data_IF_830299829801
#
_entry.id   IF_830299829801
#
_cell.length_a   1.000
_cell.length_b   1.000
_cell.length_c   1.000
_cell.angle_alpha   90.00
_cell.angle_beta   90.00
_cell.angle_gamma   90.00
#
_symmetry.space_group_name_H-M   'P 1'
#
loop_
_entity.id
_entity.type
_entity.pdbx_description
1 polymer ?
#
# COMPACT_ATOMS: atom_id res chain seq x y z
N UNK A 1 -8.57 -12.47 -22.18
CA UNK A 1 -9.28 -12.15 -23.36
C UNK A 1 -7.93 -12.59 -24.19
N UNK A 2 -7.85 -13.66 -24.90
CA UNK A 2 -7.04 -14.55 -25.80
C UNK A 2 -7.32 -13.82 -27.08
N UNK A 3 -5.94 -13.04 -27.90
CA UNK A 3 -6.25 -12.50 -29.26
C UNK A 3 -6.94 -13.26 -30.26
N UNK A 4 -8.18 -12.75 -30.76
CA UNK A 4 -8.63 -13.61 -31.68
C UNK A 4 -7.58 -14.17 -32.99
N UNK A 5 -6.69 -13.49 -32.84
CA UNK A 5 -5.83 -14.18 -33.87
C UNK A 5 -4.62 -15.12 -33.03
N UNK A 6 -5.02 -15.94 -32.40
CA UNK A 6 -3.93 -16.67 -31.87
C UNK A 6 -4.24 -17.76 -32.84
N UNK A 7 -2.76 -18.55 -33.41
CA UNK A 7 -1.68 -18.70 -32.90
C UNK A 7 -0.77 -17.73 -33.36
N UNK A 8 -1.85 -17.42 -34.75
CA UNK A 8 -0.09 -16.33 -35.68
C UNK A 8 -0.75 -14.89 -34.74
N UNK A 9 -0.79 -14.55 -33.75
CA UNK A 9 -0.75 -13.46 -33.28
C UNK A 9 0.60 -13.42 -32.01
N UNK A 10 1.48 -12.42 -32.38
CA UNK A 10 2.93 -12.56 -31.59
C UNK A 10 2.49 -11.49 -30.14
N UNK A 11 1.42 -11.24 -30.02
CA UNK A 11 1.24 -10.43 -28.38
C UNK A 11 1.89 -12.03 -27.23
N UNK A 12 2.17 -12.64 -27.31
CA UNK A 12 2.32 -14.15 -26.93
C UNK A 12 3.69 -14.99 -26.93
N UNK A 13 4.73 -15.65 -26.48
CA UNK A 13 5.54 -16.60 -26.89
C UNK A 13 4.81 -17.60 -25.40
N UNK A 14 4.65 -18.87 -26.15
CA UNK A 14 4.56 -20.16 -25.72
C UNK A 14 5.83 -20.97 -25.17
N UNK A 15 6.35 -20.96 -23.94
CA UNK A 15 6.97 -22.20 -23.38
C UNK A 15 6.16 -23.00 -23.19
N UNK A 16 7.05 -24.20 -23.10
CA UNK A 16 6.30 -25.46 -22.40
C UNK A 16 6.17 -25.54 -21.43
N UNK A 17 4.34 -24.78 -20.83
CA UNK A 17 4.11 -24.80 -19.74
C UNK A 17 4.52 -23.23 -18.37
N UNK A 18 4.85 -22.55 -19.73
CA UNK A 18 5.00 -20.93 -19.37
C UNK A 18 4.16 -19.87 -20.53
N UNK A 19 3.33 -19.18 -19.91
CA UNK A 19 3.47 -18.22 -21.20
C UNK A 19 4.10 -17.10 -20.67
N UNK A 20 4.45 -16.59 -21.79
CA UNK A 20 5.94 -15.48 -21.73
C UNK A 20 4.68 -14.23 -21.98
N UNK A 21 4.30 -12.76 -21.71
CA UNK A 21 3.59 -11.97 -21.59
C UNK A 21 4.41 -10.79 -22.07
N UNK A 22 4.05 -10.65 -23.52
CA UNK A 22 4.64 -9.38 -24.84
C UNK A 22 5.00 -7.84 -23.58
N UNK A 23 5.60 -7.24 -23.46
CA UNK A 23 6.21 -6.07 -22.88
C UNK A 23 6.01 -7.14 -21.39
N UNK A 24 6.54 -7.72 -20.67
CA UNK A 24 6.88 -8.01 -19.47
C UNK A 24 8.08 -8.94 -19.11
N UNK A 25 9.29 -7.99 -19.02
CA UNK A 25 10.24 -9.23 -18.84
C UNK A 25 10.42 -9.95 -17.60
N UNK A 26 9.91 -9.34 -16.46
CA UNK A 26 10.08 -10.12 -15.49
C UNK A 26 9.95 -11.80 -15.22
N UNK A 27 10.08 -12.32 -13.73
CA UNK A 27 9.52 -13.70 -13.84
C UNK A 27 7.82 -13.93 -14.17
N UNK A 28 7.63 -15.38 -13.84
CA UNK A 28 5.97 -15.66 -13.90
C UNK A 28 5.99 -15.24 -12.58
N UNK A 29 4.42 -14.37 -12.22
CA UNK A 29 3.94 -14.00 -11.15
C UNK A 29 2.36 -15.35 -10.55
N UNK A 30 3.65 -16.05 -9.09
CA UNK A 30 2.59 -16.59 -8.34
C UNK A 30 2.00 -15.53 -7.38
N UNK A 31 0.34 -15.82 -7.37
CA UNK A 31 -0.57 -15.10 -6.17
C UNK A 31 0.19 -15.32 -5.01
N UNK A 32 0.07 -14.18 -4.15
CA UNK A 32 0.81 -14.28 -3.07
C UNK A 32 -0.61 -14.90 -1.83
N UNK A 33 -1.57 -15.27 -2.37
CA UNK A 33 -3.10 -16.02 -1.11
C UNK A 33 -3.14 -16.94 -1.88
N UNK A 34 -3.15 -17.61 -3.30
CA UNK A 34 -3.37 -18.62 -3.72
C UNK A 34 -2.22 -19.81 -4.46
N UNK A 35 -1.59 -19.23 -4.76
CA UNK A 35 -0.23 -20.02 -5.44
C UNK A 35 -0.92 -19.83 -7.03
N UNK A 36 -1.84 -19.38 -7.45
CA UNK A 36 -2.30 -20.00 -9.06
C UNK A 36 -1.63 -18.55 -9.38
N UNK A 37 -1.59 -18.73 -10.62
CA UNK A 37 -0.18 -17.46 -12.06
C UNK A 37 -1.06 -16.43 -11.49
N UNK A 38 -0.39 -14.83 -11.84
CA UNK A 38 -0.98 -14.01 -12.22
C UNK A 38 -0.73 -13.54 -13.71
N UNK A 39 -1.68 -13.68 -14.36
CA UNK A 39 -1.97 -12.63 -15.52
C UNK A 39 -1.64 -11.16 -15.91
N UNK A 40 -1.10 -10.70 -16.37
CA UNK A 40 -1.09 -9.42 -16.98
C UNK A 40 -2.43 -8.81 -17.53
N UNK A 41 -3.51 -7.81 -16.85
CA UNK A 41 -4.29 -7.64 -17.31
C UNK A 41 -4.69 -5.65 -17.86
N UNK A 42 -4.96 -5.29 -18.52
CA UNK A 42 -5.77 -4.08 -18.57
C UNK A 42 -6.72 -3.36 -17.96
N UNK A 43 -7.09 -2.56 -16.80
CA UNK A 43 -7.99 -2.12 -15.85
C UNK A 43 -7.71 -0.22 -16.32
N UNK A 44 -8.77 0.53 -16.03
CA UNK A 44 -9.60 1.75 -16.02
C UNK A 44 -7.90 2.55 -15.44
N UNK A 45 -7.16 2.00 -14.36
CA UNK A 45 -6.30 2.98 -13.85
C UNK A 45 -4.80 2.42 -14.67
N UNK A 46 -4.65 1.63 -15.82
CA UNK A 46 -3.50 0.73 -15.92
C UNK A 46 -3.39 -0.38 -16.37
N UNK A 47 -2.09 -0.83 -16.57
CA UNK A 47 -2.23 -2.49 -16.71
C UNK A 47 -1.64 -2.91 -14.98
N UNK A 48 -2.35 -3.91 -14.46
CA UNK A 48 -2.09 -4.81 -13.31
C UNK A 48 -2.10 -6.68 -13.62
N UNK A 49 -1.44 -7.14 -12.44
CA UNK A 49 -1.64 -8.17 -12.50
C UNK A 49 -2.84 -9.06 -11.65
N UNK A 50 -3.53 -9.98 -12.45
CA UNK A 50 -4.80 -10.35 -11.98
C UNK A 50 -4.56 -12.12 -11.78
N UNK A 51 -5.23 -12.66 -10.46
CA UNK A 51 -5.11 -14.20 -10.13
C UNK A 51 -5.71 -14.80 -11.31
N UNK A 52 -5.09 -15.73 -11.76
CA UNK A 52 -6.39 -16.44 -12.62
C UNK A 52 -7.33 -17.58 -12.05
N UNK A 53 -7.67 -17.79 -10.48
CA UNK A 53 -8.09 -18.91 -9.97
C UNK A 53 -9.66 -17.66 -9.69
N UNK A 54 -10.39 -18.75 -10.44
CA UNK A 54 -12.31 -17.70 -10.22
C UNK A 54 -12.40 -17.50 -8.74
N UNK A 55 -11.90 -18.15 -7.59
CA UNK A 55 -12.34 -18.05 -6.15
C UNK A 55 -11.62 -16.79 -5.47
N UNK A 56 -10.01 -16.68 -6.45
CA UNK A 56 -9.08 -15.72 -5.97
C UNK A 56 -9.11 -14.22 -6.63
N UNK A 57 -9.72 -13.32 -6.13
CA UNK A 57 -9.66 -11.61 -6.89
C UNK A 57 -8.55 -11.33 -6.40
N UNK A 58 -7.45 -12.00 -6.19
CA UNK A 58 -5.81 -10.69 -6.04
C UNK A 58 -5.47 -10.30 -6.85
N UNK A 59 -4.85 -9.25 -6.73
CA UNK A 59 -4.70 -7.99 -8.04
C UNK A 59 -3.10 -7.33 -7.32
N UNK A 60 -2.31 -7.52 -8.45
CA UNK A 60 -0.97 -6.53 -8.02
C UNK A 60 -1.06 -5.78 -9.20
N UNK A 61 -0.31 -4.66 -8.81
CA UNK A 61 0.06 -3.39 -9.58
C UNK A 61 1.12 -3.62 -10.79
N UNK A 62 1.08 -3.35 -11.75
CA UNK A 62 2.34 -3.25 -12.71
C UNK A 62 3.54 -1.95 -12.09
N UNK A 63 4.22 -1.81 -11.86
CA UNK A 63 5.35 -0.78 -11.42
C UNK A 63 5.90 -0.41 -12.90
N UNK A 64 6.56 1.43 -12.49
CA UNK A 64 7.14 1.81 -13.89
C UNK A 64 8.39 1.00 -14.50
N UNK A 65 8.19 0.25 -13.49
CA UNK A 65 10.02 -0.07 -13.52
C UNK A 65 9.73 -1.63 -14.44
N UNK A 66 8.60 -1.98 -14.41
CA UNK A 66 8.37 -3.27 -15.31
C UNK A 66 8.18 -4.70 -14.33
N UNK A 67 8.26 -4.35 -12.76
CA UNK A 67 8.09 -4.89 -12.18
C UNK A 67 6.85 -5.00 -11.34
N UNK A 68 6.48 -5.79 -10.61
CA UNK A 68 5.33 -5.93 -9.86
C UNK A 68 5.02 -5.86 -8.64
N UNK A 69 4.05 -4.55 -8.03
CA UNK A 69 3.78 -4.27 -6.64
C UNK A 69 3.86 -5.35 -5.94
N UNK A 70 4.53 -4.86 -5.06
CA UNK A 70 5.12 -5.89 -3.80
C UNK A 70 3.33 -6.44 -3.11
N UNK A 71 3.08 -7.35 -2.34
CA UNK A 71 1.71 -7.78 -1.91
C UNK A 71 1.04 -6.73 -1.11
N UNK A 72 0.00 -6.31 -1.45
CA UNK A 72 -0.81 -6.04 -0.26
C UNK A 72 -0.85 -6.53 1.19
N UNK A 73 -0.96 -5.85 2.03
CA UNK A 73 -1.26 -6.25 3.46
C UNK A 73 -2.76 -6.69 3.69
N UNK A 74 -2.62 -7.95 4.61
CA UNK A 74 -3.76 -8.38 3.98
C UNK A 74 -4.84 -7.09 5.66
N UNK A 75 -5.97 -6.71 4.91
CA UNK A 75 -6.78 -6.40 5.80
C UNK A 75 -6.96 -6.59 7.92
N UNK A 76 -6.71 -5.74 8.45
CA UNK A 76 -6.54 -5.75 10.22
C UNK A 76 -7.56 -5.20 10.33
N UNK A 77 -8.60 -6.46 11.31
CA UNK A 77 -10.02 -5.48 12.09
C UNK A 77 -9.07 -4.35 13.46
N UNK A 78 -10.14 -3.53 13.59
CA UNK A 78 -9.92 -2.87 14.32
C UNK A 78 -11.18 -2.47 15.54
N UNK A 79 -11.32 -3.14 16.31
CA UNK A 79 -12.88 -3.50 16.75
C UNK A 79 -12.96 -2.06 17.74
N UNK A 80 -11.63 -2.05 18.61
CA UNK A 80 -11.35 -0.89 19.29
C UNK A 80 -11.94 0.40 18.99
N UNK A 81 -11.77 0.67 17.37
CA UNK A 81 -11.94 2.15 17.03
C UNK A 81 -13.75 2.11 15.98
N UNK A 82 -14.03 2.77 16.84
CA UNK A 82 -15.57 3.36 16.37
C UNK A 82 -15.54 3.82 15.35
N UNK A 83 -16.20 3.74 14.17
CA UNK A 83 -17.10 4.77 12.78
C UNK A 83 -17.57 6.18 13.62
N UNK A 84 -17.19 7.41 13.16
CA UNK A 84 -17.52 8.22 13.69
C UNK A 84 -19.52 8.79 13.62
N UNK A 85 -19.81 7.99 12.20
CA UNK A 85 -21.17 8.26 11.46
C UNK A 85 -21.90 7.70 11.47
N UNK A 86 -21.81 6.37 12.00
CA UNK A 86 -22.70 4.89 11.40
C UNK A 86 -21.79 3.88 12.64
N UNK A 87 -22.88 3.32 13.58
CA UNK A 87 -22.59 2.28 14.43
C UNK A 87 -21.93 1.05 13.43
N UNK A 88 -20.38 1.17 13.45
CA UNK A 88 -19.78 0.15 12.46
C UNK A 88 -18.30 0.54 13.04
N UNK A 89 -16.94 -0.28 13.25
CA UNK A 89 -15.78 -0.23 13.59
C UNK A 89 -14.87 -0.22 12.34
N UNK A 90 -13.41 0.38 12.25
CA UNK A 90 -12.59 0.31 11.37
C UNK A 90 -11.43 -0.96 11.07
N UNK A 91 -11.34 -0.60 10.13
CA UNK A 91 -10.46 -1.82 9.62
C UNK A 91 -9.19 -1.35 9.14
N UNK A 92 -8.30 -1.41 9.42
CA UNK A 92 -6.64 -1.43 8.64
C UNK A 92 -6.73 -1.63 7.37
N UNK A 93 -5.99 -0.46 6.22
CA UNK A 93 -6.34 -1.41 4.94
C UNK A 93 -4.82 -0.66 4.11
N UNK A 94 -4.36 -1.51 3.40
CA UNK A 94 -3.30 -1.17 2.37
C UNK A 94 -3.55 -1.03 1.40
N UNK A 95 -3.81 0.57 1.09
CA UNK A 95 -4.08 0.91 -0.04
C UNK A 95 -3.14 1.84 -1.12
N UNK A 96 -3.70 2.33 -2.32
CA UNK A 96 -2.95 3.37 -3.15
C UNK A 96 -1.60 4.59 -2.37
N UNK A 97 -2.18 5.11 -1.85
CA UNK A 97 -1.59 5.65 -0.75
C UNK A 97 -0.92 5.54 0.84
N UNK A 98 -1.20 3.93 0.74
CA UNK A 98 -0.18 3.41 2.10
C UNK A 98 -1.91 3.10 3.21
N UNK A 99 -1.27 2.80 4.15
CA UNK A 99 -2.35 2.55 5.29
C UNK A 99 -3.14 3.35 5.36
N UNK A 100 -4.55 3.03 5.69
CA UNK A 100 -5.39 3.65 6.28
C UNK A 100 -6.29 3.04 7.13
N UNK A 101 -7.64 4.05 7.59
CA UNK A 101 -8.45 3.41 8.16
C UNK A 101 -10.01 3.39 7.06
N UNK A 102 -10.66 2.14 7.13
CA UNK A 102 -11.61 2.04 6.05
C UNK A 102 -12.83 1.30 7.12
N UNK A 103 -14.03 1.77 6.82
CA UNK A 103 -15.26 1.50 7.95
C UNK A 103 -15.32 -0.31 7.42
N UNK A 104 -15.84 -1.24 8.38
CA UNK A 104 -15.96 -2.49 8.09
C UNK A 104 -17.08 -2.69 6.95
N UNK A 105 -17.89 -2.61 7.29
CA UNK A 105 -19.52 -2.56 5.91
C UNK A 105 -19.32 -1.84 4.78
N UNK A 106 -17.98 -1.42 4.35
CA UNK A 106 -17.98 -1.14 2.81
C UNK A 106 -18.25 -1.92 1.93
N UNK A 107 -19.60 -1.32 0.81
CA UNK A 107 -19.58 -0.33 0.81
C UNK A 107 -21.00 0.61 1.01
N UNK A 108 -21.50 0.05 2.34
CA UNK A 108 -22.81 0.33 3.03
C UNK A 108 -22.01 2.05 3.58
N UNK A 109 -21.08 1.59 4.75
CA UNK A 109 -20.52 2.99 5.22
C UNK A 109 -19.23 2.70 4.41
N UNK A 110 -19.02 4.47 4.05
CA UNK A 110 -17.98 4.50 3.16
C UNK A 110 -16.71 5.83 3.59
N UNK A 111 -16.90 5.73 4.99
CA UNK A 111 -15.59 6.23 6.25
C UNK A 111 -14.57 5.63 6.19
N UNK A 112 -13.29 6.70 6.14
CA UNK A 112 -12.38 6.61 5.82
C UNK A 112 -11.46 7.96 6.35
N UNK A 113 -10.12 7.30 7.29
CA UNK A 113 -9.68 8.26 7.46
C UNK A 113 -7.99 7.98 7.67
N UNK A 114 -6.92 8.63 7.75
CA UNK A 114 -5.97 8.02 8.62
C UNK A 114 -6.01 8.02 9.84
N UNK A 115 -4.70 6.58 10.09
CA UNK A 115 -4.89 6.73 11.52
C UNK A 115 -4.00 7.28 12.08
N UNK A 116 -3.99 7.04 13.84
CA UNK A 116 -2.95 7.39 14.26
C UNK A 116 -1.79 6.33 14.47
N UNK A 117 -1.13 6.95 15.18
CA UNK A 117 0.46 6.03 15.50
C UNK A 117 -0.16 5.13 16.46
N UNK A 118 -0.39 5.66 17.81
CA UNK A 118 -0.60 4.67 18.97
C UNK A 118 -2.20 4.06 18.86
N UNK A 119 -3.14 4.15 17.74
CA UNK A 119 -3.65 3.08 17.10
C UNK A 119 -3.56 1.90 17.01
N UNK A 120 -2.24 1.87 15.70
CA UNK A 120 -1.84 0.91 15.28
C UNK A 120 -0.86 -0.03 16.03
N UNK A 121 -0.23 0.83 17.26
CA UNK A 121 0.42 0.16 18.01
C UNK A 121 0.32 -1.28 18.78
N UNK A 122 -0.99 -1.45 18.99
CA UNK A 122 -1.84 -2.70 19.48
C UNK A 122 -1.57 -3.36 18.66
N UNK A 123 -1.73 -3.48 17.32
CA UNK A 123 -1.93 -4.57 15.84
C UNK A 123 -0.52 -4.66 15.60
N UNK A 124 0.46 -3.94 15.80
CA UNK A 124 2.11 -4.29 15.66
C UNK A 124 2.49 -5.19 14.90
N UNK A 125 1.80 -6.89 14.93
CA UNK A 125 2.32 -7.87 14.55
C UNK A 125 1.68 -8.45 13.51
N UNK A 126 0.25 -7.69 13.51
CA UNK A 126 -0.63 -8.00 12.00
C UNK A 126 -0.14 -7.31 11.12
N UNK A 127 0.69 -5.90 11.32
CA UNK A 127 1.20 -4.54 10.36
C UNK A 127 1.85 -5.06 9.93
N UNK A 128 2.22 -5.16 8.01
CA UNK A 128 3.40 -5.90 7.50
C UNK A 128 4.53 -5.39 8.07
N UNK A 129 5.92 -6.12 8.25
CA UNK A 129 7.01 -5.29 8.34
C UNK A 129 7.62 -4.21 7.46
N UNK A 130 6.98 -4.11 6.20
CA UNK A 130 7.03 -2.65 5.06
C UNK A 130 6.63 -1.53 6.26
N UNK A 131 5.77 -1.49 6.81
CA UNK A 131 5.12 -0.21 7.56
C UNK A 131 5.82 -0.05 8.97
N UNK A 132 6.89 -0.67 9.18
CA UNK A 132 7.44 -0.72 10.56
C UNK A 132 7.96 0.72 10.78
N UNK A 133 8.50 1.22 10.02
CA UNK A 133 8.82 2.39 10.08
C UNK A 133 7.78 3.69 10.77
N UNK A 134 6.48 3.41 10.39
CA UNK A 134 5.36 4.38 10.98
C UNK A 134 5.23 4.00 12.91
N UNK A 135 5.72 2.62 12.69
CA UNK A 135 5.25 2.46 14.32
C UNK A 135 6.24 2.91 15.13
N UNK A 136 7.34 3.34 14.52
CA UNK A 136 9.01 3.71 15.01
C UNK A 136 8.95 4.51 15.42
N UNK A 137 7.61 5.61 15.03
CA UNK A 137 7.43 6.88 14.99
C UNK A 137 6.95 7.23 16.12
N UNK A 138 6.99 8.61 17.04
CA UNK A 138 6.14 8.99 18.63
C UNK A 138 4.94 8.69 18.11
N UNK A 139 4.11 8.84 19.63
CA UNK A 139 2.72 8.44 19.44
C UNK A 139 2.15 9.88 19.74
N UNK A 140 3.20 10.87 19.96
CA UNK A 140 2.69 12.14 20.12
C UNK A 140 3.88 13.45 20.08
N UNK A 141 3.76 14.72 20.17
CA UNK A 141 4.83 15.25 20.31
C UNK A 141 5.34 16.08 21.44
N UNK A 142 4.76 15.32 22.81
CA UNK A 142 5.10 15.48 24.27
C UNK A 142 4.52 16.59 24.68
N UNK A 143 3.50 17.47 23.54
CA UNK A 143 2.57 18.30 24.37
C UNK A 143 1.38 17.92 24.23
N UNK A 144 1.16 16.36 24.10
CA UNK A 144 -0.98 15.68 23.95
C UNK A 144 -1.39 16.26 22.75
N UNK A 145 -0.37 16.45 21.34
CA UNK A 145 -1.25 16.69 19.86
C UNK A 145 -0.83 15.61 19.59
N UNK A 146 -1.26 13.75 19.51
CA UNK A 146 -1.24 12.90 18.63
C UNK A 146 -0.60 12.54 16.93
N UNK A 147 -0.19 11.85 16.96
CA UNK A 147 1.04 11.86 15.74
C UNK A 147 0.34 10.72 14.70
N UNK A 148 -0.58 11.04 13.56
CA UNK A 148 -1.16 10.35 12.28
C UNK A 148 -0.35 10.59 11.07
N UNK A 149 -0.50 9.48 10.47
CA UNK A 149 -0.16 9.00 9.35
C UNK A 149 -0.79 9.64 8.21
N UNK A 150 -0.17 9.92 7.07
CA UNK A 150 -0.47 11.14 6.08
C UNK A 150 0.07 10.68 5.23
N UNK A 151 -0.21 10.98 3.56
CA UNK A 151 0.43 10.82 2.25
C UNK A 151 0.21 11.70 1.61
N UNK A 152 1.74 11.86 1.20
CA UNK A 152 2.14 13.36 0.48
C UNK A 152 2.14 12.51 -1.19
N UNK A 153 1.16 13.85 -1.86
CA UNK A 153 1.23 13.09 -3.31
C UNK A 153 2.55 14.02 -3.99
N UNK A 154 3.03 14.92 -3.54
CA UNK A 154 4.45 14.99 -4.13
C UNK A 154 5.73 14.20 -3.90
N UNK A 155 5.86 13.07 -3.05
CA UNK A 155 6.54 12.60 -2.64
C UNK A 155 6.20 11.24 -3.17
N UNK A 156 4.95 11.20 -3.04
CA UNK A 156 4.37 9.39 -3.03
C UNK A 156 4.48 8.35 -2.15
N UNK A 157 4.51 9.66 -0.80
CA UNK A 157 5.32 8.66 0.55
C UNK A 157 4.35 8.81 1.24
N UNK A 158 3.93 7.84 2.52
CA UNK A 158 3.67 8.10 4.11
C UNK A 158 4.88 8.22 4.60
N UNK A 159 4.18 9.40 5.66
CA UNK A 159 4.43 10.03 6.76
C UNK A 159 4.37 10.34 8.05
N UNK A 160 4.49 10.16 9.17
CA UNK A 160 3.81 10.82 10.58
C UNK A 160 4.26 12.56 10.56
N UNK A 161 3.17 12.99 11.35
CA UNK A 161 3.39 14.04 11.55
C UNK A 161 2.16 14.82 12.84
N UNK A 162 2.54 15.84 13.22
CA UNK A 162 1.17 16.24 14.77
C UNK A 162 0.84 17.49 14.26
N UNK A 163 0.07 18.15 14.65
CA UNK A 163 -0.24 19.35 14.61
C UNK A 163 -0.86 19.93 15.90
N UNK A 164 -0.52 20.96 15.43
CA UNK A 164 -0.57 21.93 17.25
C UNK A 164 -1.16 23.20 16.64
N UNK A 165 -2.39 23.55 16.26
CA UNK A 165 -2.55 24.95 16.20
C UNK A 165 -2.77 25.20 15.09
N UNK A 166 -3.10 24.49 13.77
CA UNK A 166 -2.83 24.75 12.73
C UNK A 166 -1.51 24.53 11.96
N UNK A 167 -0.61 24.13 12.94
CA UNK A 167 0.82 24.26 12.47
C UNK A 167 0.57 22.51 12.36
N UNK A 168 1.62 22.06 11.09
CA UNK A 168 2.10 20.67 10.96
C UNK A 168 3.31 20.52 11.32
N UNK A 169 3.98 19.83 12.02
CA UNK A 169 4.87 19.44 12.14
C UNK A 169 4.83 17.88 11.83
N UNK A 170 6.37 17.58 10.88
CA UNK A 170 6.54 16.40 10.54
C UNK A 170 7.78 15.41 11.57
N UNK A 171 6.96 14.37 12.13
CA UNK A 171 8.07 13.40 12.98
C UNK A 171 8.99 12.57 12.14
N UNK A 172 8.13 12.04 11.36
CA UNK A 172 9.05 10.92 10.47
C UNK A 172 8.49 11.20 9.49
N UNK A 173 9.58 11.08 8.36
CA UNK A 173 9.60 11.18 7.01
C UNK A 173 9.91 9.77 6.27
N UNK A 174 9.25 9.17 5.22
CA UNK A 174 9.69 7.71 4.74
C UNK A 174 11.17 7.54 4.14
N UNK A 175 11.91 7.36 4.37
CA UNK A 175 13.47 7.07 3.56
C UNK A 175 13.02 6.61 2.32
N UNK A 176 13.62 6.92 1.36
CA UNK A 176 12.99 7.00 -0.37
C UNK A 176 13.86 5.28 -0.17
N UNK A 177 13.23 4.19 -1.00
CA UNK A 177 13.78 3.04 -1.34
C UNK A 177 14.93 3.36 -1.76
N UNK A 178 16.02 2.89 -1.47
CA UNK A 178 17.33 3.01 -1.92
C UNK A 178 17.22 2.36 -3.19
N UNK A 179 17.64 3.02 -4.48
CA UNK A 179 18.17 2.53 -5.62
C UNK A 179 19.84 2.43 -4.89
N UNK A 180 20.81 2.12 -5.74
CA UNK A 180 22.03 1.81 -4.83
C UNK A 180 22.63 3.09 -4.53
N UNK A 181 22.92 2.45 -2.96
CA UNK A 181 23.76 3.57 -1.72
C UNK A 181 24.25 4.67 -3.17
N UNK A 182 23.67 6.18 -2.64
CA UNK A 182 24.27 7.24 -2.58
C UNK A 182 23.91 8.02 -1.50
N UNK A 183 25.26 7.99 -0.17
CA UNK A 183 25.17 9.04 0.96
C UNK A 183 24.11 9.26 1.99
N UNK A 184 24.06 8.48 2.98
CA UNK A 184 23.34 8.89 3.98
C UNK A 184 22.88 9.98 4.20
N UNK A 185 21.86 11.06 4.25
CA UNK A 185 21.67 12.34 5.04
C UNK A 185 21.45 11.83 6.23
N UNK A 186 21.55 12.50 7.40
CA UNK A 186 21.30 11.98 8.71
C UNK A 186 20.08 12.28 8.87
N UNK A 187 19.08 12.56 10.05
CA UNK A 187 17.92 12.90 10.20
C UNK A 187 17.66 14.23 10.41
N UNK A 188 16.87 14.85 9.77
CA UNK A 188 16.79 16.18 9.95
C UNK A 188 16.47 16.26 11.03
N UNK A 189 17.18 16.68 12.50
CA UNK A 189 16.34 17.57 13.59
C UNK A 189 16.18 18.74 13.35
N UNK A 190 14.47 18.81 13.88
CA UNK A 190 14.00 19.98 13.86
C UNK A 190 14.43 21.19 12.64
N UNK A 191 13.14 21.49 11.50
CA UNK A 191 13.33 22.81 10.94
C UNK A 191 12.05 23.52 11.55
N UNK A 192 12.18 24.07 12.24
CA UNK A 192 11.23 25.22 12.77
C UNK A 192 10.79 25.91 11.52
N UNK A 193 10.28 26.18 10.67
CA UNK A 193 9.85 27.05 9.56
C UNK A 193 8.91 28.20 10.14
N UNK A 194 9.32 29.56 10.38
CA UNK A 194 8.54 30.53 10.56
C UNK A 194 8.39 31.01 9.35
#
# INVERSE_FOLDING_TARGET
HVCGNNPSCPGFEVEPGKFKIKGYDGPVLECDKCSADMQLMNGRFGKYFGCTSETCKNTRKLLRNNEAAPPKMDPVPMPELPCEKVEDTYILRDGAAGLFLAASQFPRNRETRPPFVDEMLPHQDEIDPKYGFLLSAPVDDGSGNRAQVRFSRKSKEQYVMTEQAGKATVQLSYPRREGPMHQRRQPLHGFIIN
#
